data_IF_813988079562
#
_entry.id   IF_813988079562
#
_cell.length_a   1.000
_cell.length_b   1.000
_cell.length_c   1.000
_cell.angle_alpha   90.00
_cell.angle_beta   90.00
_cell.angle_gamma   90.00
#
_symmetry.space_group_name_H-M   'P 1'
#
loop_
_entity.id
_entity.type
_entity.pdbx_description
1 polymer ?
#
# COMPACT_ATOMS: atom_id res chain seq x y z
N UNK A 1 11.61 12.09 -5.72
CA UNK A 1 10.65 12.35 -4.59
C UNK A 1 10.14 11.16 -4.49
N UNK A 2 9.26 10.46 -5.02
CA UNK A 2 8.29 9.24 -4.91
C UNK A 2 9.16 8.21 -4.75
N UNK A 3 10.34 7.98 -5.27
CA UNK A 3 11.62 6.99 -4.97
C UNK A 3 11.96 7.19 -3.76
N UNK A 4 12.45 8.66 -2.97
CA UNK A 4 12.90 8.62 -1.47
C UNK A 4 11.55 8.66 -0.69
N UNK A 5 10.53 8.90 -1.07
CA UNK A 5 9.47 8.05 -0.04
C UNK A 5 9.43 7.18 0.47
N UNK A 6 9.34 5.64 -1.02
CA UNK A 6 9.51 4.59 -0.79
C UNK A 6 10.90 3.87 -0.16
N UNK A 7 11.71 4.83 -0.38
CA UNK A 7 13.39 3.98 0.43
C UNK A 7 12.63 4.45 1.68
N UNK A 8 12.73 5.98 2.15
CA UNK A 8 12.77 6.51 3.32
C UNK A 8 11.94 6.00 4.76
N UNK A 9 10.48 4.94 4.08
CA UNK A 9 9.64 4.09 5.13
C UNK A 9 10.08 2.79 5.11
N UNK A 10 10.40 2.14 3.85
CA UNK A 10 10.50 0.60 4.14
C UNK A 10 12.21 0.10 4.19
N UNK A 11 12.99 1.23 4.69
CA UNK A 11 14.42 0.64 5.16
C UNK A 11 14.13 0.19 6.63
N UNK A 12 13.22 0.60 7.07
CA UNK A 12 12.78 0.31 8.73
C UNK A 12 12.73 -1.34 8.63
N UNK A 13 11.89 -1.56 7.42
CA UNK A 13 10.68 -2.77 8.14
C UNK A 13 11.24 -4.19 8.02
N UNK A 14 13.09 -4.59 7.36
CA UNK A 14 13.06 -5.75 7.80
C UNK A 14 13.74 -6.09 9.29
N UNK A 15 14.05 -4.80 10.02
CA UNK A 15 13.94 -4.47 11.13
C UNK A 15 13.07 -4.85 12.46
N UNK A 16 12.00 -5.39 11.72
CA UNK A 16 10.71 -5.51 13.04
C UNK A 16 10.94 -6.88 13.58
N UNK A 17 11.74 -7.69 13.37
CA UNK A 17 12.22 -8.82 14.01
C UNK A 17 12.42 -8.27 15.37
N UNK A 18 13.91 -7.64 15.03
CA UNK A 18 15.03 -7.24 16.20
C UNK A 18 13.97 -6.11 17.01
N UNK A 19 13.07 -5.40 16.63
CA UNK A 19 12.68 -4.35 17.45
C UNK A 19 11.39 -4.79 18.45
N UNK A 20 10.63 -5.81 17.47
CA UNK A 20 10.28 -6.88 18.57
C UNK A 20 10.43 -8.01 19.61
N UNK A 21 11.96 -8.12 19.05
CA UNK A 21 12.67 -8.98 20.39
C UNK A 21 13.19 -7.99 21.03
N UNK A 22 13.84 -6.90 20.76
CA UNK A 22 14.21 -6.34 21.58
C UNK A 22 13.24 -5.46 22.72
N UNK A 23 11.96 -5.32 22.38
CA UNK A 23 11.03 -4.83 23.44
C UNK A 23 10.29 -5.99 24.18
N UNK A 24 10.70 -7.38 23.50
CA UNK A 24 9.88 -8.43 24.33
C UNK A 24 8.31 -8.78 23.91
N UNK A 25 8.04 -8.38 22.40
CA UNK A 25 6.37 -7.87 22.26
C UNK A 25 5.74 -9.33 21.86
N UNK A 26 5.01 -9.63 22.32
CA UNK A 26 4.03 -10.59 21.48
C UNK A 26 3.16 -10.00 20.12
N UNK A 27 3.14 -10.91 19.31
CA UNK A 27 2.59 -10.82 17.90
C UNK A 27 1.24 -9.40 18.09
N UNK A 28 0.37 -10.05 18.80
CA UNK A 28 -0.63 -9.22 19.14
C UNK A 28 -0.40 -7.62 19.36
N UNK A 29 0.89 -7.36 20.63
CA UNK A 29 1.51 -6.30 21.06
C UNK A 29 1.93 -5.79 20.42
N UNK A 30 3.05 -6.28 19.25
CA UNK A 30 3.42 -5.76 17.48
C UNK A 30 2.39 -5.26 17.06
N UNK A 31 1.89 -6.10 16.40
CA UNK A 31 0.40 -5.53 15.37
C UNK A 31 -0.30 -4.51 15.54
N UNK A 32 -0.31 -4.14 17.75
CA UNK A 32 -0.92 -3.64 17.86
C UNK A 32 -0.28 -1.63 17.56
N UNK A 33 1.61 -2.18 17.63
CA UNK A 33 1.97 -1.11 17.77
C UNK A 33 2.07 -0.42 16.19
N UNK A 34 2.18 -1.66 15.54
CA UNK A 34 2.95 -1.27 14.14
C UNK A 34 1.77 -0.33 13.05
N UNK A 35 0.50 -1.00 14.03
CA UNK A 35 -0.92 -0.07 13.37
C UNK A 35 -1.18 1.35 13.85
N UNK A 36 -0.09 1.74 14.33
CA UNK A 36 -0.29 3.39 14.93
C UNK A 36 0.62 4.08 13.68
N UNK A 37 1.45 3.47 12.39
CA UNK A 37 1.18 4.28 11.77
C UNK A 37 0.20 4.22 10.36
N UNK A 38 -0.50 3.26 10.13
CA UNK A 38 -1.63 3.75 9.58
C UNK A 38 -3.10 4.97 10.32
N UNK A 39 -2.87 4.63 11.61
CA UNK A 39 -3.52 5.22 12.66
C UNK A 39 -3.27 7.02 12.77
N UNK A 40 -2.08 7.20 12.51
CA UNK A 40 -1.14 8.54 12.07
C UNK A 40 -1.87 8.73 10.41
N UNK A 41 -1.56 8.15 9.45
CA UNK A 41 -1.92 8.71 7.46
C UNK A 41 -3.31 9.02 7.81
N UNK A 42 -4.53 8.68 9.18
CA UNK A 42 -5.47 8.20 8.79
C UNK A 42 -6.22 10.04 9.46
N UNK A 43 -5.05 10.43 10.27
CA UNK A 43 -5.29 11.68 11.05
C UNK A 43 -4.59 12.58 9.74
N UNK A 44 -3.91 12.37 9.22
CA UNK A 44 -3.04 13.47 8.17
C UNK A 44 -4.39 13.57 7.43
N UNK A 45 -4.97 13.39 6.89
CA UNK A 45 -6.24 13.53 5.72
C UNK A 45 -6.70 15.04 5.45
N UNK A 46 -7.29 15.52 7.34
CA UNK A 46 -7.43 17.18 7.49
C UNK A 46 -6.47 18.33 7.40
N UNK A 47 -5.11 17.64 7.34
CA UNK A 47 -4.18 18.46 7.48
C UNK A 47 -3.44 18.83 5.87
N UNK A 48 -3.43 17.50 4.91
CA UNK A 48 -2.54 17.85 3.96
C UNK A 48 -2.85 18.81 3.03
N UNK A 49 -4.46 19.23 2.71
CA UNK A 49 -4.37 20.06 1.53
C UNK A 49 -4.25 21.38 2.44
N UNK A 50 -4.77 21.60 3.42
CA UNK A 50 -4.38 23.31 4.21
C UNK A 50 -2.76 23.36 4.26
N UNK A 51 -1.76 22.76 4.14
CA UNK A 51 -0.78 22.90 4.58
C UNK A 51 0.29 22.94 2.51
N UNK A 52 -0.50 22.02 1.53
CA UNK A 52 -0.33 22.10 0.54
C UNK A 52 -0.57 23.56 -0.61
N UNK A 53 -1.91 23.98 0.00
CA UNK A 53 -1.89 25.46 -0.47
C UNK A 53 -1.05 26.52 0.36
N UNK A 54 -0.74 26.20 1.61
CA UNK A 54 -0.31 27.64 1.88
C UNK A 54 1.50 27.45 1.59
N UNK A 55 1.74 26.32 1.76
CA UNK A 55 3.17 26.11 1.21
C UNK A 55 3.39 25.91 0.14
N UNK A 56 2.68 24.93 -0.91
CA UNK A 56 2.89 24.47 -2.31
C UNK A 56 3.48 23.25 -1.72
N UNK A 57 2.94 22.38 -3.17
CA UNK A 57 3.10 20.73 -3.09
C UNK A 57 5.02 20.42 -2.90
N UNK A 58 5.84 21.21 -3.57
CA UNK A 58 7.08 20.77 -3.48
C UNK A 58 7.39 21.15 -2.85
N UNK A 59 7.16 21.70 -1.71
CA UNK A 59 7.85 22.14 -0.35
C UNK A 59 6.93 21.55 0.85
N UNK A 60 6.31 20.83 0.45
CA UNK A 60 5.43 19.89 1.54
C UNK A 60 6.03 18.77 1.74
N UNK A 61 6.13 18.67 0.30
CA UNK A 61 6.88 17.13 -0.18
C UNK A 61 8.55 17.31 0.67
N UNK A 62 9.29 17.72 0.01
CA UNK A 62 10.87 17.65 0.34
C UNK A 62 11.13 18.36 1.97
N UNK A 63 10.24 19.22 2.88
CA UNK A 63 10.24 19.26 4.39
C UNK A 63 9.80 18.01 5.05
N UNK A 64 8.21 17.53 4.84
CA UNK A 64 7.47 16.20 4.76
C UNK A 64 9.00 15.03 5.05
N UNK A 65 9.54 14.49 3.69
CA UNK A 65 10.63 13.88 3.43
C UNK A 65 11.80 14.06 4.61
N UNK A 66 12.26 15.39 5.26
CA UNK A 66 13.04 15.30 5.83
C UNK A 66 12.25 15.34 7.62
N UNK A 67 11.15 15.50 7.55
CA UNK A 67 10.53 15.05 8.98
C UNK A 67 10.08 13.41 9.62
N UNK A 68 9.69 12.93 7.76
CA UNK A 68 9.52 11.71 8.18
C UNK A 68 10.63 10.50 7.89
N UNK A 69 11.94 11.45 7.47
CA UNK A 69 13.20 10.61 7.72
C UNK A 69 13.61 10.86 9.18
N UNK A 70 13.25 11.93 9.89
CA UNK A 70 13.45 12.17 11.50
C UNK A 70 12.81 11.43 12.03
N UNK A 71 11.53 10.96 11.70
CA UNK A 71 10.48 10.50 12.79
C UNK A 71 10.74 8.81 12.56
N UNK A 72 11.32 8.15 11.61
CA UNK A 72 11.73 6.86 11.23
C UNK A 72 13.31 7.02 12.48
N UNK A 73 14.12 7.72 12.51
CA UNK A 73 15.72 7.16 12.97
C UNK A 73 14.92 7.57 14.20
N UNK A 74 13.81 8.32 14.56
CA UNK A 74 13.64 8.02 16.01
C UNK A 74 13.25 6.91 16.31
N UNK A 75 12.61 6.08 15.45
CA UNK A 75 11.69 5.07 15.72
C UNK A 75 13.10 3.70 15.71
N UNK A 76 13.68 4.28 14.75
CA UNK A 76 14.95 3.09 15.05
C UNK A 76 15.92 3.60 15.90
N UNK A 77 16.04 4.42 16.93
CA UNK A 77 16.72 4.59 18.57
C UNK A 77 15.97 4.70 19.60
N UNK A 78 14.19 4.22 19.20
CA UNK A 78 13.29 4.35 20.84
C UNK A 78 13.66 3.49 21.60
N UNK A 79 13.87 4.19 22.59
CA UNK A 79 14.22 3.47 24.33
C UNK A 79 13.26 2.62 25.02
N UNK A 80 11.69 2.29 24.41
CA UNK A 80 10.34 2.05 24.32
C UNK A 80 9.89 2.13 23.32
N UNK A 81 8.73 0.34 23.42
CA UNK A 81 7.43 0.31 22.55
C UNK A 81 6.84 1.56 22.23
N UNK A 82 6.53 2.22 23.31
CA UNK A 82 5.28 3.73 23.55
C UNK A 82 6.25 4.47 22.53
N UNK A 83 7.81 4.80 23.03
CA UNK A 83 8.44 5.76 22.04
C UNK A 83 8.32 5.54 20.33
N UNK A 84 8.08 4.16 20.47
CA UNK A 84 8.29 3.81 18.87
C UNK A 84 7.03 3.51 18.14
N UNK A 85 5.70 3.38 18.92
CA UNK A 85 4.32 3.41 18.37
C UNK A 85 4.33 5.09 17.84
N UNK A 86 5.09 6.14 19.13
CA UNK A 86 4.87 7.31 18.83
C UNK A 86 5.34 7.57 17.37
N UNK A 87 6.52 7.54 17.43
CA UNK A 87 7.28 7.64 16.03
C UNK A 87 6.70 7.28 14.62
N UNK A 88 6.19 5.66 14.91
CA UNK A 88 5.31 5.37 14.22
C UNK A 88 3.93 5.94 13.74
N UNK A 89 3.21 6.60 14.58
CA UNK A 89 2.31 7.72 14.30
C UNK A 89 2.82 8.51 13.92
N UNK A 90 3.99 9.81 13.78
CA UNK A 90 3.92 10.64 13.62
C UNK A 90 5.03 10.53 12.16
N UNK A 91 5.36 9.58 11.71
CA UNK A 91 6.40 8.90 10.74
C UNK A 91 4.56 8.38 9.49
N UNK A 92 3.58 7.72 9.72
CA UNK A 92 2.30 8.08 9.59
C UNK A 92 1.93 8.97 8.78
N UNK A 93 1.34 10.01 10.25
CA UNK A 93 0.68 11.28 9.47
C UNK A 93 1.55 12.02 8.73
N UNK A 94 3.26 11.97 8.69
CA UNK A 94 4.10 12.89 8.05
C UNK A 94 4.04 12.28 6.18
N UNK A 95 3.90 10.77 6.27
CA UNK A 95 4.03 10.08 5.02
C UNK A 95 2.94 10.38 3.96
N UNK A 96 1.47 10.13 5.03
CA UNK A 96 0.48 10.67 4.18
C UNK A 96 0.10 12.16 3.87
N UNK A 97 0.85 12.89 4.29
CA UNK A 97 0.68 14.56 4.03
C UNK A 97 1.93 14.53 2.88
N UNK A 98 3.00 13.73 2.88
CA UNK A 98 4.13 14.12 1.79
C UNK A 98 2.95 13.40 0.42
N UNK A 99 2.73 11.85 0.70
CA UNK A 99 2.06 11.11 -0.32
C UNK A 99 1.04 12.32 -1.10
N UNK A 100 0.25 12.72 -0.21
CA UNK A 100 -0.95 13.41 -1.01
C UNK A 100 0.03 15.14 -1.67
N UNK A 101 1.00 15.59 -1.14
CA UNK A 101 2.07 16.76 -1.84
C UNK A 101 2.33 15.99 -3.09
N UNK A 102 3.36 15.35 -2.97
CA UNK A 102 3.97 14.26 -3.98
C UNK A 102 2.87 13.83 -5.43
N UNK A 103 1.63 13.41 -5.27
CA UNK A 103 0.71 13.27 -6.10
C UNK A 103 0.56 14.86 -6.79
N UNK A 104 0.27 15.80 -5.90
CA UNK A 104 -0.13 16.80 -6.78
C UNK A 104 0.91 17.34 -7.45
N UNK A 105 1.93 17.18 -6.55
CA UNK A 105 3.16 17.93 -7.92
C UNK A 105 3.48 17.14 -9.12
N UNK A 106 3.05 15.80 -9.02
CA UNK A 106 3.48 14.64 -10.17
C UNK A 106 2.00 15.13 -10.71
N UNK A 107 1.06 14.97 -10.81
CA UNK A 107 -0.08 15.28 -11.73
C UNK A 107 0.42 17.31 -12.29
N UNK A 108 0.71 17.65 -11.60
CA UNK A 108 1.03 18.94 -12.27
C UNK A 108 2.24 18.52 -13.48
N UNK A 109 3.22 17.94 -12.95
CA UNK A 109 4.49 17.85 -13.84
C UNK A 109 3.51 17.06 -15.08
N UNK A 110 2.53 16.38 -14.76
CA UNK A 110 1.95 15.23 -16.02
C UNK A 110 1.02 16.12 -16.78
N UNK A 111 0.62 16.98 -16.22
CA UNK A 111 -0.39 17.92 -17.48
C UNK A 111 1.35 19.25 -18.48
N UNK A 112 2.20 19.14 -17.09
CA UNK A 112 3.36 20.68 -18.63
C UNK A 112 3.94 19.34 -19.16
N UNK A 113 3.95 17.91 -19.10
CA UNK A 113 4.47 16.74 -19.93
C UNK A 113 3.64 16.46 -21.09
N UNK A 114 2.36 16.49 -20.95
CA UNK A 114 1.20 16.45 -21.75
C UNK A 114 1.06 14.89 -22.10
N UNK A 115 1.46 14.13 -21.21
CA UNK A 115 1.45 12.65 -21.59
C UNK A 115 1.28 11.79 -19.89
N UNK A 116 0.63 10.71 -19.71
CA UNK A 116 -0.03 10.69 -18.43
C UNK A 116 1.42 9.61 -18.01
N UNK A 117 1.51 10.02 -16.85
CA UNK A 117 3.41 9.37 -16.29
C UNK A 117 2.68 9.19 -14.18
N UNK A 118 1.70 10.26 -14.12
CA UNK A 118 1.14 9.45 -12.43
C UNK A 118 1.60 7.58 -12.55
N UNK A 119 1.38 6.57 -13.25
CA UNK A 119 1.30 5.41 -12.50
C UNK A 119 2.96 5.35 -13.26
N UNK A 120 3.84 5.70 -13.75
CA UNK A 120 5.09 5.37 -13.64
C UNK A 120 5.54 6.22 -12.70
N UNK A 121 5.41 7.28 -11.57
CA UNK A 121 5.54 7.43 -10.45
C UNK A 121 5.55 6.70 -9.41
N UNK A 122 4.24 6.39 -9.24
CA UNK A 122 4.14 4.96 -8.18
C UNK A 122 4.55 4.13 -8.87
N UNK A 123 4.68 3.81 -9.61
CA UNK A 123 6.16 2.65 -10.23
C UNK A 123 7.51 3.06 -9.39
N UNK A 124 8.45 4.27 -9.25
CA UNK A 124 8.72 4.66 -9.26
C UNK A 124 9.08 4.64 -7.32
N UNK A 125 8.11 4.72 -6.60
CA UNK A 125 8.09 4.55 -5.56
C UNK A 125 8.50 3.49 -5.04
N UNK A 126 7.51 2.38 -5.69
CA UNK A 126 7.74 0.87 -5.42
C UNK A 126 9.13 0.43 -5.56
N UNK A 127 10.00 0.70 -6.36
CA UNK A 127 11.26 0.22 -6.37
C UNK A 127 11.92 1.17 -5.63
N UNK A 128 11.68 2.40 -5.11
CA UNK A 128 11.90 2.75 -3.90
C UNK A 128 11.84 1.88 -2.70
N UNK A 129 11.06 1.54 -2.27
CA UNK A 129 10.43 0.82 -1.54
C UNK A 129 11.32 -0.56 -1.31
N UNK A 130 11.22 -1.12 -2.78
CA UNK A 130 11.74 -2.20 -2.72
C UNK A 130 13.57 -2.07 -2.37
N UNK A 131 13.91 -0.77 -3.07
CA UNK A 131 15.03 -0.44 -2.49
C UNK A 131 15.48 -0.57 -1.05
N UNK A 132 14.82 0.13 -0.34
CA UNK A 132 14.67 0.34 1.13
C UNK A 132 14.77 -0.64 2.10
N UNK A 133 13.61 -1.88 1.43
CA UNK A 133 13.95 -3.39 2.14
C UNK A 133 15.43 -3.94 1.88
N UNK A 134 15.75 -3.91 1.16
CA UNK A 134 17.65 -4.55 0.54
C UNK A 134 18.19 -3.31 1.44
N UNK A 135 18.18 -2.00 1.43
CA UNK A 135 19.10 -1.47 2.40
C UNK A 135 18.86 -2.17 3.74
N UNK A 136 17.77 -2.13 4.16
CA UNK A 136 17.70 -2.68 5.77
C UNK A 136 17.55 -3.93 5.53
N UNK A 137 17.67 -5.11 5.17
CA UNK A 137 18.16 -6.32 4.79
C UNK A 137 19.64 -6.68 4.92
N UNK A 138 20.40 -5.73 4.45
CA UNK A 138 21.79 -5.93 4.38
C UNK A 138 22.32 -4.93 5.73
N UNK A 139 22.02 -3.69 6.04
CA UNK A 139 22.12 -3.07 6.55
C UNK A 139 21.97 -4.25 8.43
N UNK A 140 20.89 -5.02 8.53
CA UNK A 140 20.42 -6.29 9.38
C UNK A 140 21.92 -7.31 9.16
N UNK A 141 22.14 -7.69 8.36
CA UNK A 141 22.85 -9.06 7.55
C UNK A 141 24.43 -8.55 8.06
N UNK A 142 24.68 -6.62 8.28
CA UNK A 142 26.21 -6.56 8.56
C UNK A 142 26.15 -6.06 10.34
N UNK A 143 25.34 -6.29 10.91
CA UNK A 143 25.19 -5.79 12.12
C UNK A 143 25.17 -4.14 12.30
N UNK A 144 25.06 -3.51 11.35
CA UNK A 144 24.60 -1.76 11.47
C UNK A 144 23.77 -1.97 12.45
N UNK A 145 23.66 -0.98 13.78
CA UNK A 145 22.36 -0.44 14.68
C UNK A 145 22.04 0.09 13.92
N UNK A 146 20.36 -0.01 14.12
CA UNK A 146 19.11 0.63 13.50
C UNK A 146 19.59 2.02 13.15
N UNK A 147 19.59 2.69 14.83
CA UNK A 147 19.63 4.24 15.03
C UNK A 147 20.83 4.59 13.92
N UNK A 148 22.09 4.03 13.79
CA UNK A 148 23.09 4.78 12.25
C UNK A 148 22.19 4.07 10.85
N UNK A 149 21.85 3.17 11.06
CA UNK A 149 21.01 3.17 9.74
C UNK A 149 20.40 3.90 9.38
N UNK A 150 18.97 3.97 10.26
CA UNK A 150 18.27 5.15 9.65
C UNK A 150 18.63 6.56 9.63
N UNK A 151 19.36 6.68 10.23
CA UNK A 151 19.92 8.38 10.50
C UNK A 151 20.66 8.57 9.02
N UNK A 152 21.44 7.34 8.78
CA UNK A 152 22.44 7.49 7.72
C UNK A 152 21.01 7.49 6.30
N UNK A 153 20.42 6.56 6.39
CA UNK A 153 19.35 6.47 5.45
C UNK A 153 18.69 7.69 5.05
N UNK A 154 18.20 8.32 6.09
CA UNK A 154 17.17 9.56 6.41
C UNK A 154 17.89 10.84 5.77
N UNK A 155 19.25 10.58 6.34
CA UNK A 155 19.99 11.88 5.73
C UNK A 155 20.05 11.70 3.57
N UNK A 156 20.50 10.52 3.55
CA UNK A 156 20.98 10.56 1.96
C UNK A 156 19.78 10.96 1.22
N UNK A 157 18.23 10.48 1.39
CA UNK A 157 17.28 9.97 0.68
C UNK A 157 17.02 11.90 1.43
N UNK A 158 16.48 12.20 2.17
CA UNK A 158 16.11 13.96 2.63
C UNK A 158 17.05 14.70 1.63
N UNK A 159 18.70 14.69 1.34
CA UNK A 159 19.03 15.51 0.72
C UNK A 159 18.74 15.22 -0.82
N UNK A 160 18.86 13.83 -1.44
CA UNK A 160 18.05 13.06 -2.90
C UNK A 160 16.15 13.72 -2.81
N UNK A 161 15.67 14.41 -2.13
CA UNK A 161 14.57 14.79 -2.04
C UNK A 161 14.68 16.26 -2.41
N UNK A 162 15.59 16.57 -1.35
CA UNK A 162 15.78 18.24 -1.63
C UNK A 162 15.86 18.63 -3.07
N UNK A 163 17.34 17.70 -3.52
CA UNK A 163 17.99 18.11 -4.85
C UNK A 163 16.64 17.75 -5.91
N UNK A 164 15.96 16.84 -5.57
CA UNK A 164 14.81 16.39 -6.55
C UNK A 164 13.32 17.94 -6.88
N UNK A 165 13.28 18.10 -5.70
CA UNK A 165 12.94 19.34 -5.44
C UNK A 165 13.36 20.44 -5.89
N UNK A 166 14.77 20.93 -6.08
CA UNK A 166 14.96 21.91 -7.10
C UNK A 166 14.76 21.85 -8.48
N UNK A 167 15.06 20.71 -8.90
CA UNK A 167 14.81 20.59 -10.10
C UNK A 167 13.01 20.81 -10.85
N UNK A 168 12.21 20.71 -10.03
CA UNK A 168 11.23 20.83 -10.24
C UNK A 168 10.52 22.23 -11.32
N UNK A 169 10.31 22.10 -11.81
CA UNK A 169 10.27 24.01 -12.31
C UNK A 169 9.36 24.76 -11.74
N UNK A 170 9.27 26.15 -11.81
CA UNK A 170 8.45 26.41 -10.82
C UNK A 170 6.79 26.76 -11.65
N UNK A 171 6.37 27.03 -12.63
CA UNK A 171 4.93 26.62 -13.54
C UNK A 171 4.39 25.62 -12.95
N UNK A 172 4.80 24.52 -12.43
CA UNK A 172 4.15 22.79 -12.01
C UNK A 172 3.86 23.09 -10.98
N UNK A 173 3.68 24.07 -10.19
CA UNK A 173 3.51 24.23 -8.15
C UNK A 173 2.76 25.06 -7.84
N UNK A 174 1.69 25.66 -9.23
CA UNK A 174 0.61 26.59 -9.08
C UNK A 174 -0.58 26.15 -9.45
N UNK A 175 -1.40 24.94 -9.43
CA UNK A 175 -2.15 25.02 -9.64
C UNK A 175 -3.14 24.60 -8.10
N UNK A 176 -4.94 25.41 -8.55
CA UNK A 176 -5.37 25.12 -6.64
C UNK A 176 -5.79 23.62 -6.72
N UNK A 177 -5.67 23.07 -5.48
CA UNK A 177 -5.85 21.32 -5.41
C UNK A 177 -7.98 21.73 -5.39
N UNK A 178 -8.19 20.63 -6.26
CA UNK A 178 -9.56 20.96 -6.24
C UNK A 178 -9.93 19.99 -5.14
N UNK A 179 -10.45 20.72 -3.96
CA UNK A 179 -11.23 20.09 -3.00
C UNK A 179 -12.19 19.30 -3.24
N UNK A 180 -12.24 17.78 -3.46
CA UNK A 180 -12.96 16.90 -3.10
C UNK A 180 -13.54 17.19 -1.64
N UNK A 181 -15.18 17.67 -1.86
CA UNK A 181 -15.76 17.89 -0.55
C UNK A 181 -15.66 16.10 0.18
N UNK A 182 -15.03 15.66 1.40
CA UNK A 182 -15.28 14.67 1.77
C UNK A 182 -16.43 14.93 2.81
N UNK A 183 -17.02 16.33 3.09
CA UNK A 183 -18.26 16.31 3.84
C UNK A 183 -19.45 15.81 2.89
N UNK A 184 -19.91 16.55 1.42
CA UNK A 184 -20.48 16.31 0.31
C UNK A 184 -20.13 14.74 0.21
N UNK A 185 -19.13 14.22 -0.11
CA UNK A 185 -19.58 12.50 -0.18
C UNK A 185 -19.95 11.48 0.89
N UNK A 186 -19.99 12.34 2.02
CA UNK A 186 -20.67 11.51 2.90
C UNK A 186 -21.93 11.06 3.06
N UNK A 187 -22.49 12.94 2.49
CA UNK A 187 -24.10 12.86 2.00
C UNK A 187 -24.91 12.21 1.11
N UNK A 188 -24.03 12.08 -0.53
CA UNK A 188 -24.34 11.52 -1.28
C UNK A 188 -24.16 10.25 -1.17
N UNK A 189 -23.48 9.54 -0.40
CA UNK A 189 -22.93 7.99 -0.26
C UNK A 189 -24.26 7.74 0.89
N UNK A 190 -25.43 8.33 1.19
CA UNK A 190 -26.89 7.83 1.99
C UNK A 190 -27.89 7.18 1.25
N UNK A 191 -27.26 6.67 -0.29
CA UNK A 191 -27.98 6.12 -1.20
C UNK A 191 -27.75 4.52 -0.89
N UNK A 192 -28.60 3.90 -0.12
CA UNK A 192 -28.57 2.08 0.19
C UNK A 192 -28.11 1.63 -1.55
N UNK A 193 -28.91 2.04 -2.83
CA UNK A 193 -27.93 1.61 -4.07
C UNK A 193 -26.36 1.63 -4.40
N UNK A 194 -26.08 3.34 -4.02
CA UNK A 194 -24.67 3.61 -3.91
C UNK A 194 -23.58 2.47 -3.21
N UNK A 195 -24.20 2.27 -1.93
CA UNK A 195 -23.56 1.64 -1.02
C UNK A 195 -23.34 -0.39 -1.51
N UNK A 196 -24.39 -0.90 -2.23
CA UNK A 196 -24.62 -2.16 -2.79
C UNK A 196 -23.36 -2.45 -3.90
N UNK A 197 -23.13 -1.11 -4.73
CA UNK A 197 -22.33 -0.85 -5.75
C UNK A 197 -20.51 -0.91 -4.86
N UNK A 198 -20.77 0.40 -3.84
CA UNK A 198 -19.39 0.63 -3.70
C UNK A 198 -18.96 -0.41 -2.67
N UNK A 199 -19.35 -0.94 -1.74
CA UNK A 199 -18.89 -2.43 -0.62
C UNK A 199 -18.06 -3.50 -1.21
N UNK A 200 -18.94 -3.48 -2.25
CA UNK A 200 -17.55 -4.78 -2.79
C UNK A 200 -16.13 -4.39 -3.51
N UNK A 201 -16.50 -3.21 -3.95
CA UNK A 201 -15.66 -2.19 -4.59
C UNK A 201 -14.32 -1.98 -3.09
N UNK A 202 -15.01 -1.43 -2.00
CA UNK A 202 -14.15 -1.35 -0.97
C UNK A 202 -13.60 -2.88 -0.28
N UNK A 203 -13.93 -3.90 -0.01
CA UNK A 203 -13.55 -5.10 -0.22
C UNK A 203 -12.63 -5.37 -0.75
N UNK A 204 -12.88 -5.41 -1.86
CA UNK A 204 -11.59 -5.66 -3.00
C UNK A 204 -10.41 -4.97 -2.60
N UNK A 205 -10.71 -3.32 -2.56
CA UNK A 205 -9.44 -2.83 -2.36
C UNK A 205 -8.60 -2.84 -0.76
N UNK A 206 -9.38 -3.43 0.21
CA UNK A 206 -9.18 -3.57 1.48
C UNK A 206 -8.39 -5.37 1.63
N UNK A 207 -8.93 -5.81 0.24
CA UNK A 207 -8.14 -7.34 -0.08
C UNK A 207 -6.68 -7.15 -0.80
N UNK A 208 -6.59 -6.28 -1.17
CA UNK A 208 -5.08 -5.56 -1.62
C UNK A 208 -4.30 -4.95 -0.62
N UNK A 209 -5.13 -3.83 0.36
CA UNK A 209 -4.11 -3.08 1.25
C UNK A 209 -3.37 -4.40 2.65
N UNK A 210 -4.37 -4.86 2.70
CA UNK A 210 -4.33 -6.60 3.24
C UNK A 210 -3.05 -6.87 3.34
N UNK A 211 -2.99 -7.36 1.73
CA UNK A 211 -1.34 -8.09 1.18
C UNK A 211 -0.30 -7.18 1.61
N UNK A 212 -0.35 -5.56 0.98
CA UNK A 212 0.78 -4.79 1.60
C UNK A 212 1.22 -4.52 2.69
N UNK A 213 0.33 -4.81 4.25
CA UNK A 213 -0.20 -4.96 5.61
C UNK A 213 1.10 -5.75 5.56
N UNK A 214 0.65 -7.36 5.11
CA UNK A 214 1.30 -8.87 5.61
C UNK A 214 2.70 -8.27 4.87
N UNK A 215 3.09 -7.87 3.39
CA UNK A 215 4.23 -7.19 3.15
C UNK A 215 5.22 -6.44 4.21
N UNK A 216 4.53 -5.26 4.61
CA UNK A 216 5.06 -4.66 5.23
C UNK A 216 5.73 -5.16 6.70
N UNK A 217 4.64 -5.87 7.81
CA UNK A 217 4.58 -6.01 8.94
C UNK A 217 5.32 -7.34 8.63
N UNK A 218 4.98 -8.08 8.22
CA UNK A 218 4.41 -9.71 8.74
C UNK A 218 5.54 -10.87 7.81
N UNK A 219 6.11 -10.39 7.29
CA UNK A 219 6.73 -11.22 5.87
C UNK A 219 8.16 -11.46 6.54
N UNK A 220 8.54 -10.38 7.20
CA UNK A 220 10.32 -10.23 7.83
C UNK A 220 9.89 -11.80 8.88
N UNK A 221 9.04 -11.11 9.67
CA UNK A 221 8.70 -12.03 11.42
C UNK A 221 8.51 -13.67 10.77
N UNK A 222 7.28 -13.40 9.86
CA UNK A 222 7.28 -15.11 9.16
C UNK A 222 8.54 -15.71 8.50
N UNK A 223 9.60 -15.36 7.95
CA UNK A 223 11.14 -15.64 7.56
C UNK A 223 11.97 -16.17 8.72
N UNK A 224 11.65 -15.57 9.35
CA UNK A 224 12.47 -15.60 10.87
C UNK A 224 11.91 -16.39 11.76
N UNK A 225 10.52 -16.20 12.30
CA UNK A 225 10.50 -17.35 13.00
C UNK A 225 9.72 -18.96 12.30
N UNK A 226 9.22 -19.22 11.26
CA UNK A 226 8.80 -19.83 10.71
C UNK A 226 9.58 -20.88 9.71
N UNK A 227 10.53 -19.77 9.43
CA UNK A 227 11.16 -20.81 7.90
C UNK A 227 13.21 -21.08 8.43
N UNK A 228 13.20 -20.04 9.68
CA UNK A 228 14.60 -20.16 10.48
C UNK A 228 15.48 -19.63 9.09
N UNK A 229 15.45 -18.23 8.74
CA UNK A 229 15.83 -18.13 7.21
C UNK A 229 17.11 -17.08 8.06
N UNK A 230 18.17 -16.85 7.83
CA UNK A 230 19.28 -16.12 7.53
C UNK A 230 18.66 -14.37 7.87
N UNK A 231 19.34 -13.66 8.50
CA UNK A 231 18.54 -11.57 8.09
C UNK A 231 18.76 -11.64 7.21
N UNK A 232 20.00 -12.05 6.41
CA UNK A 232 19.71 -10.92 5.19
C UNK A 232 18.92 -11.48 4.05
N UNK A 233 18.39 -12.98 4.43
CA UNK A 233 17.29 -13.70 3.82
C UNK A 233 16.20 -13.41 3.73
N UNK A 234 15.84 -13.14 5.55
CA UNK A 234 14.19 -12.60 5.82
C UNK A 234 13.85 -11.84 5.45
N UNK A 235 15.09 -10.35 5.39
CA UNK A 235 14.90 -8.72 5.14
C UNK A 235 14.59 -8.92 3.66
N UNK A 236 14.80 -9.68 2.73
CA UNK A 236 14.31 -9.80 1.36
C UNK A 236 12.67 -9.64 1.32
N UNK A 237 12.11 -10.30 1.95
CA UNK A 237 10.66 -10.91 1.75
C UNK A 237 9.82 -9.68 1.50
N UNK A 238 10.30 -8.57 2.41
CA UNK A 238 9.41 -7.25 1.66
C UNK A 238 9.82 -7.06 0.52
N UNK A 239 10.98 -6.54 -0.03
CA UNK A 239 11.55 -6.24 -1.45
C UNK A 239 11.03 -7.52 -2.29
N UNK A 240 10.96 -8.54 -2.22
CA UNK A 240 10.63 -9.52 -3.38
C UNK A 240 8.93 -9.59 -3.05
N UNK A 241 7.91 -9.35 -2.12
CA UNK A 241 6.73 -9.03 -2.58
C UNK A 241 6.73 -7.69 -3.03
N UNK A 242 7.18 -6.52 -2.58
CA UNK A 242 7.18 -5.46 -3.24
C UNK A 242 7.11 -5.19 -4.47
N UNK A 243 8.52 -6.39 -4.84
CA UNK A 243 9.34 -6.00 -6.47
C UNK A 243 8.39 -6.72 -7.36
N UNK A 244 7.71 -7.80 -6.85
CA UNK A 244 6.71 -8.59 -7.59
C UNK A 244 5.46 -7.65 -8.02
N UNK A 245 5.00 -7.35 -7.12
CA UNK A 245 3.56 -6.28 -7.01
C UNK A 245 3.71 -4.74 -8.14
N UNK A 246 5.49 -4.48 -7.81
CA UNK A 246 5.97 -3.58 -8.92
C UNK A 246 5.96 -3.94 -10.56
N UNK A 247 6.73 -5.17 -10.56
CA UNK A 247 5.93 -6.00 -11.76
C UNK A 247 4.76 -6.07 -12.01
N UNK A 248 4.07 -7.06 -10.94
CA UNK A 248 2.55 -6.68 -11.72
C UNK A 248 2.01 -5.40 -12.13
N UNK A 249 1.73 -4.51 -12.05
CA UNK A 249 1.46 -3.12 -11.70
C UNK A 249 2.53 -2.43 -13.17
N UNK A 250 3.47 -2.83 -14.04
CA UNK A 250 3.89 -2.82 -15.06
C UNK A 250 3.42 -3.29 -16.05
N UNK A 251 2.74 -4.53 -16.05
CA UNK A 251 1.71 -5.25 -16.75
C UNK A 251 0.46 -5.26 -16.72
N UNK A 252 0.12 -4.78 -15.61
CA UNK A 252 -1.50 -4.58 -15.46
C UNK A 252 -2.58 -3.81 -16.35
N UNK A 253 -1.85 -3.10 -17.16
CA UNK A 253 -2.80 -2.19 -18.11
C UNK A 253 -2.32 -3.55 -19.63
N UNK A 254 -1.92 -4.02 -19.84
CA UNK A 254 -2.07 -4.90 -20.70
C UNK A 254 -2.36 -6.29 -20.53
N UNK A 255 -2.60 -6.43 -19.15
CA UNK A 255 -3.20 -7.60 -18.95
C UNK A 255 -4.62 -7.23 -18.98
N UNK A 256 -4.83 -6.36 -18.69
CA UNK A 256 -6.38 -5.75 -18.46
C UNK A 256 -6.72 -5.30 -19.92
N UNK A 257 -5.93 -4.84 -20.56
CA UNK A 257 -6.38 -4.90 -22.57
C UNK A 257 -6.82 -6.22 -22.97
N UNK A 258 -6.21 -7.00 -22.41
CA UNK A 258 -6.59 -8.42 -22.95
C UNK A 258 -7.49 -9.29 -22.42
N UNK A 259 -7.28 -9.42 -20.92
CA UNK A 259 -8.26 -10.09 -20.18
C UNK A 259 -9.49 -9.52 -19.42
N UNK A 260 -9.80 -8.43 -19.56
CA UNK A 260 -10.56 -7.21 -18.56
C UNK A 260 -10.21 -7.37 -17.21
N UNK A 261 -10.90 -5.99 -16.91
CA UNK A 261 -10.42 -5.87 -15.38
C UNK A 261 -10.96 -6.76 -14.35
N UNK A 262 -12.27 -7.56 -14.81
CA UNK A 262 -12.69 -8.50 -13.57
C UNK A 262 -12.05 -9.87 -13.66
N UNK A 263 -11.18 -9.86 -14.96
CA UNK A 263 -10.14 -11.38 -14.99
C UNK A 263 -9.21 -11.16 -14.72
N UNK A 264 -8.81 -10.03 -14.96
CA UNK A 264 -7.59 -9.60 -13.83
C UNK A 264 -7.26 -9.65 -12.26
N UNK A 265 -8.42 -8.96 -11.69
CA UNK A 265 -8.77 -8.87 -10.40
C UNK A 265 -9.08 -10.20 -10.16
N UNK A 266 -9.43 -10.96 -10.78
CA UNK A 266 -9.86 -12.46 -10.25
C UNK A 266 -8.56 -13.28 -10.40
N UNK A 267 -7.75 -13.37 -10.99
CA UNK A 267 -6.57 -13.78 -11.65
C UNK A 267 -5.74 -13.30 -10.12
N UNK A 268 -5.53 -12.40 -9.76
CA UNK A 268 -4.95 -11.40 -8.80
C UNK A 268 -5.50 -11.85 -7.43
N UNK A 269 -6.47 -12.17 -6.86
CA UNK A 269 -7.36 -13.23 -5.98
C UNK A 269 -6.62 -14.50 -5.64
N UNK A 270 -6.89 -15.04 -6.97
CA UNK A 270 -6.01 -16.88 -7.23
C UNK A 270 -5.28 -16.62 -7.13
N UNK A 271 -3.76 -15.89 -7.26
CA UNK A 271 -2.89 -15.76 -7.21
C UNK A 271 -2.06 -15.19 -5.42
N UNK A 272 -3.13 -14.69 -5.00
CA UNK A 272 -2.69 -14.07 -3.30
C UNK A 272 -3.17 -15.34 -2.38
N UNK A 273 -4.41 -16.06 -2.69
CA UNK A 273 -4.96 -17.08 -2.33
C UNK A 273 -3.42 -18.12 -2.35
N UNK A 274 -2.90 -18.59 -3.15
CA UNK A 274 -2.18 -19.73 -3.86
C UNK A 274 -1.03 -19.10 -3.06
N UNK A 275 -0.38 -17.92 -3.60
CA UNK A 275 0.91 -17.73 -2.59
C UNK A 275 1.00 -17.08 -1.54
N UNK A 276 0.25 -17.04 -0.51
CA UNK A 276 -0.12 -16.95 0.69
C UNK A 276 0.00 -18.42 1.40
N UNK A 277 -1.11 -19.77 0.65
CA UNK A 277 -0.78 -20.70 1.32
C UNK A 277 0.41 -21.84 0.89
N UNK A 278 1.36 -21.38 -0.50
CA UNK A 278 2.86 -21.69 -0.98
C UNK A 278 3.41 -20.99 0.12
N UNK A 279 3.47 -19.75 0.88
CA UNK A 279 3.99 -19.33 1.82
C UNK A 279 3.75 -19.35 3.54
N UNK A 280 2.57 -20.24 3.56
CA UNK A 280 2.44 -20.85 5.03
C UNK A 280 2.73 -22.34 5.21
N UNK A 281 2.35 -22.87 3.96
CA UNK A 281 3.05 -24.63 3.96
C UNK A 281 4.54 -24.37 3.64
N UNK A 282 5.29 -23.49 3.70
CA UNK A 282 6.48 -23.47 3.19
C UNK A 282 7.73 -24.60 3.98
N UNK A 283 8.54 -25.28 3.63
CA UNK A 283 9.32 -26.39 4.14
C UNK A 283 10.89 -25.27 4.71
N UNK A 284 10.72 -24.01 3.59
CA UNK A 284 12.41 -23.53 3.27
C UNK A 284 12.06 -22.19 2.89
N UNK A 285 12.80 -20.84 2.83
CA UNK A 285 12.92 -19.68 3.29
C UNK A 285 12.53 -19.38 1.58
N UNK A 286 13.03 -20.49 0.40
CA UNK A 286 13.12 -20.46 -0.60
C UNK A 286 11.78 -20.03 -1.32
N UNK A 287 10.48 -21.24 -1.09
CA UNK A 287 9.54 -21.71 -1.04
C UNK A 287 8.62 -20.21 -0.41
N UNK A 288 8.85 -19.94 0.80
CA UNK A 288 8.27 -18.53 1.43
C UNK A 288 8.34 -17.95 0.16
N UNK A 289 9.55 -17.19 0.27
CA UNK A 289 9.80 -16.01 -0.88
C UNK A 289 8.79 -16.01 -2.41
N UNK A 290 8.61 -17.25 -2.93
CA UNK A 290 8.50 -17.74 -4.06
C UNK A 290 6.58 -17.46 -3.66
N UNK A 291 5.84 -17.96 -2.50
CA UNK A 291 4.39 -17.52 -2.25
C UNK A 291 4.29 -15.71 -2.08
N UNK A 292 5.24 -15.43 -1.48
CA UNK A 292 5.35 -13.70 -1.23
C UNK A 292 5.01 -13.32 -2.67
N UNK A 293 6.06 -13.75 -3.48
CA UNK A 293 6.45 -13.07 -4.90
C UNK A 293 5.05 -12.84 -5.60
N UNK A 294 4.47 -14.30 -5.40
CA UNK A 294 2.88 -14.74 -6.16
C UNK A 294 1.83 -13.58 -5.61
N UNK A 295 1.74 -13.46 -4.29
CA UNK A 295 0.41 -13.06 -3.75
C UNK A 295 1.31 -11.44 -3.91
N UNK A 296 2.51 -10.49 -3.77
CA UNK A 296 2.54 -9.48 -4.42
C UNK A 296 2.67 -9.32 -5.99
N UNK A 297 2.42 -9.86 -6.68
CA UNK A 297 1.97 -10.05 -8.09
C UNK A 297 0.38 -10.07 -8.24
N UNK A 298 -0.08 -10.52 -7.41
CA UNK A 298 -1.60 -11.24 -7.76
C UNK A 298 -2.42 -9.50 -6.99
N UNK A 299 -1.73 -9.33 -5.72
CA UNK A 299 -2.43 -7.74 -5.45
C UNK A 299 -2.16 -6.29 -5.99
N UNK A 300 -1.35 -6.72 -6.95
CA UNK A 300 -0.64 -5.17 -7.79
C UNK A 300 -1.71 -4.57 -8.73
N UNK A 301 -2.93 -5.15 -9.05
CA UNK A 301 -4.01 -4.39 -9.65
C UNK A 301 -5.17 -4.22 -8.99
N UNK A 302 -5.70 -4.94 -7.70
CA UNK A 302 -7.07 -5.01 -7.45
C UNK A 302 -6.92 -3.68 -6.72
N UNK A 303 -6.33 -2.84 -6.31
CA UNK A 303 -6.79 -1.50 -6.12
C UNK A 303 -6.87 -0.37 -6.71
N UNK A 304 -6.08 -0.11 -7.61
CA UNK A 304 -6.59 0.52 -9.14
C UNK A 304 -7.87 -0.15 -9.56
N UNK A 305 -7.67 -1.41 -10.46
CA UNK A 305 -9.02 -1.91 -10.37
C UNK A 305 -10.73 -1.82 -9.83
N UNK A 306 -10.57 -1.38 -8.48
CA UNK A 306 -11.00 -0.76 -7.26
C UNK A 306 -11.55 0.70 -7.75
N UNK A 307 -10.48 1.68 -7.59
CA UNK A 307 -10.31 3.07 -7.55
C UNK A 307 -11.12 3.33 -8.99
N UNK A 308 -11.00 2.60 -10.08
CA UNK A 308 -11.34 2.68 -11.76
C UNK A 308 -12.57 2.36 -11.69
N UNK A 309 -13.37 1.33 -10.72
CA UNK A 309 -14.94 1.45 -10.74
C UNK A 309 -15.14 2.00 -9.72
N UNK A 310 -15.11 2.33 -8.78
CA UNK A 310 -15.53 3.24 -7.99
C UNK A 310 -15.83 4.71 -8.81
N UNK A 311 -15.24 5.49 -9.41
CA UNK A 311 -15.05 6.36 -9.98
C UNK A 311 -16.55 6.50 -11.29
N UNK A 312 -16.61 4.93 -11.04
CA UNK A 312 -18.41 4.74 -12.02
C UNK A 312 -19.55 4.66 -11.21
N UNK A 313 -19.61 4.79 -10.34
CA UNK A 313 -20.71 3.89 -9.47
C UNK A 313 -21.32 5.13 -9.63
N UNK A 314 -22.74 4.71 -10.03
CA UNK A 314 -24.29 5.70 -10.80
C UNK A 314 -24.58 6.19 -9.35
N UNK A 315 -24.83 7.32 -9.58
CA UNK A 315 -25.54 8.01 -8.48
C UNK A 315 -24.89 8.78 -6.94
N UNK A 316 -23.42 8.98 -7.64
CA UNK A 316 -22.19 9.38 -6.89
C UNK A 316 -21.92 10.94 -7.74
N UNK A 317 -21.61 11.88 -7.29
CA UNK A 317 -20.76 12.26 -8.00
C UNK A 317 -19.67 12.62 -8.59
N UNK A 318 -18.84 12.68 -9.47
CA UNK A 318 -17.53 12.64 -10.25
C UNK A 318 -16.55 12.89 -8.76
N UNK A 319 -15.33 11.64 -8.73
CA UNK A 319 -14.77 11.58 -7.42
C UNK A 319 -15.06 11.57 -6.14
N UNK A 320 -16.59 11.23 -5.90
CA UNK A 320 -17.10 10.71 -4.63
C UNK A 320 -16.75 9.46 -4.04
N UNK A 321 -16.96 8.51 -5.16
CA UNK A 321 -16.60 6.85 -4.97
C UNK A 321 -15.09 6.78 -4.87
N UNK A 322 -14.21 7.51 -5.89
CA UNK A 322 -12.69 7.56 -5.04
C UNK A 322 -12.63 8.16 -3.83
N UNK A 323 -13.03 9.03 -3.59
CA UNK A 323 -12.64 9.52 -2.06
C UNK A 323 -12.79 8.59 -1.09
N UNK A 324 -14.35 8.22 -0.97
CA UNK A 324 -15.30 7.49 -0.25
C UNK A 324 -13.96 5.66 0.34
N UNK A 325 -14.06 5.40 -0.90
CA UNK A 325 -13.10 3.83 -1.45
C UNK A 325 -11.28 4.14 -0.64
N UNK A 326 -11.05 5.31 -1.13
CA UNK A 326 -9.71 5.65 -0.57
C UNK A 326 -9.62 5.79 1.19
N UNK A 327 -10.30 6.35 1.49
CA UNK A 327 -10.80 6.42 2.96
C UNK A 327 -10.78 5.01 3.70
N UNK A 328 -11.97 4.56 2.91
CA UNK A 328 -12.28 2.81 3.90
C UNK A 328 -11.48 1.71 3.58
N UNK A 329 -10.22 2.04 2.45
CA UNK A 329 -9.44 1.18 2.59
C UNK A 329 -8.70 0.99 3.39
N UNK A 330 -8.06 2.23 4.43
CA UNK A 330 -7.13 2.66 5.20
C UNK A 330 -7.95 2.04 6.49
N UNK A 331 -9.27 1.38 6.77
CA UNK A 331 -9.52 0.48 7.33
C UNK A 331 -8.81 -1.21 7.65
N UNK A 332 -8.15 -1.08 6.46
CA UNK A 332 -8.08 -2.50 6.27
C UNK A 332 -6.66 -2.57 6.73
N UNK A 333 -5.68 -1.54 6.50
CA UNK A 333 -4.28 -1.59 7.62
C UNK A 333 -4.80 -1.19 9.17
N UNK A 334 -5.97 -0.60 9.41
CA UNK A 334 -6.27 -0.71 10.96
C UNK A 334 -6.46 -1.88 11.85
N UNK A 335 -7.03 -2.57 10.80
CA UNK A 335 -7.50 -4.49 11.29
C UNK A 335 -6.26 -5.15 10.86
N UNK A 336 -5.43 -5.27 9.99
CA UNK A 336 -4.79 -6.37 9.77
C UNK A 336 -3.75 -6.73 9.86
N UNK A 337 -3.36 -5.75 10.80
CA UNK A 337 -1.97 -6.50 11.97
C UNK A 337 -2.03 -6.63 13.18
N UNK A 338 -3.65 -6.05 13.60
CA UNK A 338 -4.11 -7.02 15.09
C UNK A 338 -4.26 -8.40 15.43
N UNK A 339 -5.65 -8.06 13.84
CA UNK A 339 -5.91 -9.79 13.57
C UNK A 339 -4.86 -10.72 13.46
N UNK A 340 -3.96 -10.13 12.43
CA UNK A 340 -2.90 -11.15 12.61
C UNK A 340 -2.16 -11.65 13.23
N UNK A 341 -1.71 -10.43 14.52
CA UNK A 341 -0.78 -10.53 15.77
C UNK A 341 -1.88 -11.78 16.25
N UNK A 342 -3.04 -11.32 16.78
CA UNK A 342 -3.90 -11.66 17.79
C UNK A 342 -4.10 -13.34 17.18
N UNK A 343 -3.90 -13.69 16.09
CA UNK A 343 -4.39 -15.14 15.47
C UNK A 343 -2.95 -16.01 15.66
N UNK A 344 -1.73 -15.07 15.48
CA UNK A 344 -0.62 -15.37 15.73
C UNK A 344 -0.39 -16.06 17.03
N UNK A 345 -0.32 -15.25 18.25
CA UNK A 345 -0.36 -15.60 19.37
C UNK A 345 -1.41 -16.79 19.78
N UNK A 346 -2.17 -16.92 19.62
CA UNK A 346 -3.42 -17.76 19.57
C UNK A 346 -3.49 -18.89 18.95
N UNK A 347 -1.90 -19.38 17.66
CA UNK A 347 -1.53 -20.11 17.24
C UNK A 347 -0.04 -20.29 16.95
N UNK A 348 0.05 -19.76 15.37
CA UNK A 348 1.17 -19.64 15.06
C UNK A 348 1.39 -18.31 13.64
N UNK A 349 1.99 -17.84 13.63
CA UNK A 349 2.05 -17.68 11.82
C UNK A 349 1.79 -17.75 10.81
N UNK A 350 2.27 -19.41 10.75
CA UNK A 350 1.53 -19.60 9.65
C UNK A 350 -0.12 -20.13 9.12
N UNK A 351 -0.91 -19.92 10.43
CA UNK A 351 -2.09 -20.24 10.82
C UNK A 351 -2.56 -18.62 10.25
N UNK A 352 -2.14 -18.06 10.63
CA UNK A 352 -2.37 -16.76 10.44
C UNK A 352 -2.22 -15.50 9.51
N UNK A 353 -1.60 -16.48 8.80
CA UNK A 353 -1.46 -16.33 7.10
C UNK A 353 -2.79 -16.93 6.28
N UNK A 354 -3.85 -17.71 7.26
CA UNK A 354 -5.28 -18.07 6.83
C UNK A 354 -5.91 -16.93 6.76
N UNK A 355 -5.15 -15.34 6.91
CA UNK A 355 -6.11 -14.33 6.86
C UNK A 355 -5.44 -13.63 5.58
N UNK A 356 -4.85 -13.15 5.03
CA UNK A 356 -4.76 -13.48 3.45
C UNK A 356 -5.34 -14.12 2.42
N UNK A 357 -4.89 -15.73 2.66
CA UNK A 357 -5.66 -16.45 2.00
C UNK A 357 -6.72 -15.92 1.34
N UNK A 358 -8.19 -16.05 2.84
CA UNK A 358 -9.15 -15.93 2.63
C UNK A 358 -9.02 -14.14 2.03
N UNK A 359 -8.26 -13.29 2.46
CA UNK A 359 -8.16 -11.82 1.33
C UNK A 359 -8.12 -12.33 -0.28
N UNK A 360 -7.44 -13.05 -0.76
CA UNK A 360 -7.48 -13.60 -1.89
C UNK A 360 -8.73 -14.75 -2.55
N UNK A 361 -9.51 -15.52 -1.65
CA UNK A 361 -10.61 -16.02 -2.21
C UNK A 361 -12.06 -14.75 -2.50
N UNK A 362 -11.86 -14.00 -1.20
CA UNK A 362 -13.21 -12.96 -1.10
C UNK A 362 -12.85 -12.25 -2.91
N UNK A 363 -11.68 -11.83 -2.92
CA UNK A 363 -10.90 -10.72 -3.99
C UNK A 363 -11.46 -11.72 -5.18
N UNK A 364 -11.59 -13.10 -5.07
CA UNK A 364 -11.32 -13.67 -6.90
C UNK A 364 -13.04 -13.91 -6.97
N UNK A 365 -13.69 -14.38 -5.51
CA UNK A 365 -15.21 -14.37 -5.81
C UNK A 365 -15.97 -13.09 -6.03
N UNK A 366 -15.44 -11.94 -5.14
CA UNK A 366 -15.76 -10.32 -6.27
C UNK A 366 -15.93 -10.02 -7.38
N UNK A 367 -14.63 -10.57 -8.31
CA UNK A 367 -14.11 -10.15 -9.36
C UNK A 367 -14.64 -11.42 -10.31
N UNK A 368 -15.64 -12.58 -9.58
CA UNK A 368 -15.90 -13.39 -10.61
C UNK A 368 -17.80 -13.24 -10.64
N UNK A 369 -18.34 -12.65 -9.08
CA UNK A 369 -19.24 -11.92 -9.59
C UNK A 369 -19.91 -11.16 -10.53
N UNK A 370 -18.86 -9.85 -10.10
CA UNK A 370 -18.76 -9.02 -11.14
C UNK A 370 -19.10 -8.99 -12.58
N UNK A 371 -18.04 -9.99 -13.33
CA UNK A 371 -18.20 -10.84 -14.71
C UNK A 371 -19.26 -11.15 -15.22
N UNK A 372 -19.53 -11.90 -14.05
CA UNK A 372 -20.99 -12.81 -14.23
C UNK A 372 -22.36 -11.31 -14.35
N UNK A 373 -22.16 -10.77 -13.34
CA UNK A 373 -23.20 -9.37 -13.81
C UNK A 373 -22.80 -8.65 -15.24
N UNK A 374 -22.07 -8.68 -15.51
CA UNK A 374 -21.36 -7.96 -16.77
C UNK A 374 -21.97 -8.70 -18.17
N UNK A 375 -21.93 -10.18 -17.96
CA UNK A 375 -22.48 -10.77 -19.24
C UNK A 375 -23.29 -11.16 -19.16
N UNK A 376 -24.56 -11.09 -18.03
CA UNK A 376 -26.22 -11.03 -18.18
C UNK A 376 -26.34 -9.82 -18.77
N UNK A 377 -25.70 -8.50 -18.40
CA UNK A 377 -26.69 -7.03 -18.76
C UNK A 377 -25.99 -6.96 -20.50
N UNK A 378 -24.93 -7.60 -20.60
CA UNK A 378 -24.71 -7.78 -22.36
C UNK A 378 -25.84 -8.78 -23.11
N UNK A 379 -26.19 -10.08 -22.21
CA UNK A 379 -27.18 -10.91 -22.90
C UNK A 379 -28.70 -10.14 -22.99
N UNK A 380 -28.98 -9.04 -22.21
CA UNK A 380 -30.25 -8.67 -22.50
C UNK A 380 -30.01 -7.75 -23.45
N UNK A 381 -29.25 -6.77 -23.87
CA UNK A 381 -29.06 -5.56 -25.07
C UNK A 381 -29.02 -6.38 -26.18
N UNK A 382 -28.88 -7.39 -26.05
CA UNK A 382 -28.86 -8.06 -27.52
C UNK A 382 -30.48 -8.08 -28.20
N UNK A 383 -31.20 -7.07 -28.79
CA UNK A 383 -32.49 -7.08 -29.47
C UNK A 383 -32.52 -8.50 -30.46
N UNK A 384 -33.49 -9.44 -30.34
CA UNK A 384 -33.78 -9.53 -31.48
C UNK A 384 -34.38 -9.51 -32.77
N UNK A 385 -34.22 -8.52 -32.70
CA UNK A 385 -34.18 -7.50 -34.45
C UNK A 385 -33.50 -7.77 -35.44
N UNK A 386 -33.31 -8.66 -35.65
CA UNK A 386 -32.21 -8.89 -37.10
C UNK A 386 -32.31 -10.64 -37.80
N UNK A 387 -33.87 -10.57 -37.74
CA UNK A 387 -34.77 -11.58 -38.30
C UNK A 387 -36.17 -11.13 -38.77
N UNK A 388 -36.16 -10.23 -39.73
CA UNK A 388 -36.88 -10.54 -40.54
C UNK A 388 -36.58 -9.77 -42.38
N UNK A 389 -37.04 -10.71 -43.10
CA UNK A 389 -36.46 -11.14 -44.82
C UNK A 389 -36.42 -10.22 -45.46
#
# INVERSE_FOLDING_TARGET
>A
MFFTNGVLFSALLPRYPEIKAHFGLSDTQFGLTVVAFAAGAICAAAAAAPMIRRWGATRVTWVGSIVLATTMAVAGGSPSAWVFAAALFAAGLTDAIVDAAQNVAGIAVEKSYGRSIINSLHAVWSLGAATGGVIGAVSAALDVGIGVQMVVNGTVWSIAALVASRLVTSGAAAQPVVDAPAATAAAEAGSPRAWRLLAPLVLLAICGTLIEDIANNWSVLFMRDETTAPVAVAGLAVSVMIGAQFVGRLLGDRMTDRWGREGVARAGGVLIGLGMVVAATSPTAAVALVGFALAGFGSATLVPAAFAAADRVPGLSPGTGVAMLGWLMRLGFLVTSPCVGALSDATDLRVALAIPVGAGVVAAVIAHLASRRRHAARADVVPGDMLEP
#
